data_IF_551406600612
#
_entry.id   IF_551406600612
#
_cell.length_a   1.000
_cell.length_b   1.000
_cell.length_c   1.000
_cell.angle_alpha   90.00
_cell.angle_beta   90.00
_cell.angle_gamma   90.00
#
_symmetry.space_group_name_H-M   'P 1'
#
loop_
_entity.id
_entity.type
_entity.pdbx_description
1 polymer ?
#
# COMPACT_ATOMS: atom_id res chain seq x y z
N UNK A 1 -24.99 37.36 30.79
CA UNK A 1 -25.23 37.26 29.71
C UNK A 1 -24.78 36.13 28.52
N UNK A 2 -25.63 36.00 27.68
CA UNK A 2 -25.63 34.77 26.78
C UNK A 2 -24.79 35.09 25.62
N UNK A 3 -23.15 34.46 25.97
CA UNK A 3 -22.07 34.80 24.66
C UNK A 3 -22.38 34.33 23.96
N UNK A 4 -22.73 34.04 22.22
CA UNK A 4 -22.89 33.92 21.05
C UNK A 4 -21.72 33.74 20.20
N UNK A 5 -21.37 32.73 19.63
CA UNK A 5 -19.92 32.88 18.57
C UNK A 5 -20.60 31.79 17.53
N UNK A 6 -20.54 32.88 16.53
CA UNK A 6 -20.17 32.30 15.14
C UNK A 6 -19.48 30.90 14.98
N UNK A 7 -20.18 30.18 14.34
CA UNK A 7 -19.66 28.77 13.99
C UNK A 7 -18.61 28.97 12.69
N UNK A 8 -18.57 29.96 12.31
CA UNK A 8 -17.28 30.23 10.70
C UNK A 8 -15.98 30.70 11.49
N UNK A 9 -16.25 31.21 12.99
CA UNK A 9 -14.85 31.44 13.51
C UNK A 9 -13.98 30.08 14.18
N UNK A 10 -14.80 29.16 14.37
CA UNK A 10 -14.51 28.03 15.26
C UNK A 10 -13.39 26.98 14.37
N UNK A 11 -12.77 27.26 13.18
CA UNK A 11 -12.25 26.73 12.07
C UNK A 11 -12.99 25.18 11.48
N UNK A 12 -14.41 25.12 11.80
CA UNK A 12 -14.77 23.90 12.16
C UNK A 12 -15.61 23.26 10.54
N UNK A 13 -15.10 21.83 10.55
CA UNK A 13 -15.60 21.63 8.44
C UNK A 13 -17.10 21.44 8.96
N UNK A 14 -17.94 21.56 7.51
CA UNK A 14 -19.58 21.65 7.52
C UNK A 14 -19.85 20.19 7.99
N UNK A 15 -19.04 19.34 7.73
CA UNK A 15 -19.71 17.67 8.88
C UNK A 15 -19.55 17.85 9.93
N UNK A 16 -18.82 18.67 11.03
CA UNK A 16 -18.28 19.02 11.94
C UNK A 16 -19.47 19.85 12.91
N UNK A 17 -19.33 21.19 11.83
CA UNK A 17 -20.82 21.93 12.22
C UNK A 17 -22.19 21.20 12.67
N UNK A 18 -22.43 20.33 11.37
CA UNK A 18 -23.87 19.70 11.15
C UNK A 18 -23.53 18.47 12.40
N UNK A 19 -22.59 17.64 12.63
CA UNK A 19 -22.76 16.58 14.17
C UNK A 19 -23.09 17.97 15.59
N UNK A 20 -22.03 18.89 15.19
CA UNK A 20 -21.85 19.70 16.74
C UNK A 20 -23.96 20.05 16.85
N UNK A 21 -24.47 20.63 15.51
CA UNK A 21 -25.87 20.89 15.74
C UNK A 21 -26.69 19.94 16.15
N UNK A 22 -26.56 18.55 15.77
CA UNK A 22 -26.99 17.90 16.32
C UNK A 22 -27.33 17.31 17.35
N UNK A 23 -25.75 17.06 18.16
CA UNK A 23 -25.63 16.81 19.55
C UNK A 23 -26.29 18.03 20.36
N UNK A 24 -25.95 19.24 20.11
CA UNK A 24 -26.90 21.12 20.68
C UNK A 24 -28.38 20.39 20.79
N UNK A 25 -29.00 20.09 19.70
CA UNK A 25 -30.69 19.49 19.86
C UNK A 25 -30.60 18.32 20.45
N UNK A 26 -29.79 17.78 20.78
CA UNK A 26 -30.35 16.54 21.89
C UNK A 26 -30.25 16.82 23.44
N UNK A 27 -28.94 17.64 23.73
CA UNK A 27 -28.43 18.57 24.77
C UNK A 27 -29.60 19.56 25.27
N UNK A 28 -30.07 20.27 24.58
CA UNK A 28 -31.34 21.03 24.84
C UNK A 28 -32.72 20.41 25.26
N UNK A 29 -32.87 19.05 24.20
CA UNK A 29 -34.24 18.33 24.87
C UNK A 29 -34.21 17.79 25.86
N UNK A 30 -32.61 17.48 26.71
CA UNK A 30 -32.71 16.67 27.68
C UNK A 30 -32.76 17.88 28.88
N UNK A 31 -32.71 19.35 28.86
CA UNK A 31 -32.25 20.33 29.97
C UNK A 31 -33.95 20.77 29.92
N UNK A 32 -34.45 20.26 29.76
CA UNK A 32 -35.62 20.98 30.36
C UNK A 32 -35.88 22.69 30.61
N UNK A 33 -36.69 23.04 29.83
CA UNK A 33 -37.71 24.01 29.56
C UNK A 33 -36.79 25.29 30.23
N UNK A 34 -35.89 25.95 29.51
CA UNK A 34 -35.29 27.00 29.20
C UNK A 34 -34.83 27.37 28.17
N UNK A 35 -35.67 28.39 27.36
CA UNK A 35 -35.81 29.30 26.37
C UNK A 35 -35.58 28.83 25.11
N UNK A 36 -36.11 27.99 24.74
CA UNK A 36 -37.15 27.58 23.20
C UNK A 36 -36.88 28.78 22.67
N UNK A 37 -36.91 29.73 22.54
CA UNK A 37 -36.95 30.86 21.77
C UNK A 37 -35.84 31.76 21.29
N UNK A 38 -34.81 31.95 22.32
CA UNK A 38 -33.30 32.10 22.22
C UNK A 38 -32.62 31.08 21.75
N UNK A 39 -32.53 29.83 22.25
CA UNK A 39 -32.21 28.83 21.46
C UNK A 39 -32.14 28.70 19.90
N UNK A 40 -33.71 28.67 19.46
CA UNK A 40 -34.24 28.81 18.04
C UNK A 40 -33.92 29.93 17.27
N UNK A 41 -33.49 30.72 17.79
CA UNK A 41 -32.85 32.26 17.07
C UNK A 41 -31.19 31.88 16.89
N UNK A 42 -30.36 31.40 18.13
CA UNK A 42 -29.12 31.35 17.89
C UNK A 42 -28.64 29.94 17.23
N UNK A 43 -29.19 28.92 16.96
CA UNK A 43 -29.45 28.06 16.06
C UNK A 43 -29.98 28.50 14.84
N UNK A 44 -30.77 28.87 14.43
CA UNK A 44 -31.28 29.84 13.00
C UNK A 44 -30.13 30.77 12.79
N UNK A 45 -29.18 31.62 13.30
CA UNK A 45 -28.24 31.90 12.61
C UNK A 45 -27.05 31.42 12.76
N UNK A 46 -26.45 30.63 12.99
CA UNK A 46 -25.39 29.85 13.19
C UNK A 46 -24.63 30.86 14.14
N UNK A 47 -24.80 31.28 15.16
CA UNK A 47 -24.19 31.24 16.49
C UNK A 47 -24.61 30.49 17.43
N UNK A 48 -23.43 29.35 17.61
CA UNK A 48 -23.32 29.05 19.49
C UNK A 48 -23.22 29.53 20.74
N UNK A 49 -24.32 29.15 21.15
CA UNK A 49 -24.34 29.70 22.42
C UNK A 49 -23.22 28.62 23.27
N UNK A 50 -22.57 29.53 23.76
CA UNK A 50 -21.41 29.58 25.09
C UNK A 50 -21.49 28.97 25.93
N UNK A 51 -22.42 28.07 26.21
CA UNK A 51 -23.16 27.60 28.09
C UNK A 51 -22.18 26.91 28.39
N UNK A 52 -21.40 26.52 29.85
CA UNK A 52 -20.88 26.11 30.26
C UNK A 52 -20.76 24.35 29.59
N UNK A 53 -21.86 24.18 29.78
CA UNK A 53 -22.64 22.85 29.29
C UNK A 53 -21.56 21.72 28.19
N UNK A 54 -22.10 23.06 27.04
CA UNK A 54 -21.37 22.80 25.94
C UNK A 54 -19.91 22.99 25.60
N UNK A 55 -19.16 23.51 26.11
CA UNK A 55 -17.80 24.06 26.53
C UNK A 55 -17.23 22.78 27.28
N UNK A 56 -17.65 22.09 28.06
CA UNK A 56 -17.37 20.61 28.46
C UNK A 56 -17.95 19.57 27.57
N UNK A 57 -19.40 19.47 26.56
CA UNK A 57 -19.17 18.15 25.89
C UNK A 57 -18.09 18.03 24.91
N UNK A 58 -17.71 19.27 24.45
CA UNK A 58 -16.43 20.25 23.56
C UNK A 58 -15.37 19.31 23.90
N UNK A 59 -14.77 19.41 25.12
CA UNK A 59 -14.12 19.05 25.57
C UNK A 59 -13.94 17.13 25.36
N UNK A 60 -14.42 16.77 26.44
CA UNK A 60 -15.11 14.87 26.02
C UNK A 60 -14.99 14.52 25.10
N UNK A 61 -15.32 15.35 23.95
CA UNK A 61 -15.38 15.16 22.27
C UNK A 61 -13.55 14.89 21.96
N UNK A 62 -13.01 16.40 22.76
CA UNK A 62 -12.10 16.15 21.98
C UNK A 62 -11.20 15.27 22.55
N UNK A 63 -11.70 14.89 23.42
CA UNK A 63 -10.38 13.43 24.53
C UNK A 63 -10.89 12.31 24.01
N UNK A 64 -11.72 12.10 23.33
CA UNK A 64 -12.30 10.91 22.66
C UNK A 64 -11.69 10.82 21.48
N UNK A 65 -11.46 11.94 20.69
CA UNK A 65 -10.79 12.68 18.98
C UNK A 65 -9.09 11.66 19.87
N UNK A 66 -8.83 12.39 20.44
CA UNK A 66 -7.17 12.48 21.10
C UNK A 66 -6.41 10.65 20.79
N UNK A 67 -7.63 10.16 21.71
CA UNK A 67 -7.98 8.62 22.35
C UNK A 67 -7.90 7.61 20.98
N UNK A 68 -9.51 8.44 20.15
CA UNK A 68 -9.22 7.50 18.81
C UNK A 68 -7.78 7.51 17.74
N UNK A 69 -7.18 8.98 18.08
CA UNK A 69 -5.90 9.10 17.23
C UNK A 69 -4.45 8.32 17.54
N UNK A 70 -4.48 8.18 19.01
CA UNK A 70 -4.00 7.51 19.45
C UNK A 70 -3.57 5.96 19.37
N UNK A 71 -4.98 5.56 19.39
CA UNK A 71 -5.18 4.28 18.73
C UNK A 71 -4.74 3.73 16.97
N UNK A 72 -5.18 4.71 16.69
CA UNK A 72 -5.33 4.13 15.11
C UNK A 72 -3.66 4.85 14.59
N UNK A 73 -3.33 5.30 15.53
CA UNK A 73 -1.47 5.87 15.20
C UNK A 73 -0.81 4.78 15.53
N UNK A 74 -0.91 4.21 16.79
CA UNK A 74 -0.47 2.39 17.43
C UNK A 74 -0.76 1.47 16.33
N UNK A 75 -2.07 1.43 15.64
CA UNK A 75 -2.53 0.59 15.03
C UNK A 75 -1.83 0.02 13.50
N UNK A 76 -1.32 1.86 13.10
CA UNK A 76 -0.71 2.09 12.02
C UNK A 76 0.02 1.66 11.95
N UNK A 77 1.74 2.07 13.26
CA UNK A 77 2.73 1.75 13.35
C UNK A 77 3.04 0.79 12.80
N UNK A 78 2.15 -0.33 13.90
CA UNK A 78 2.93 -1.77 14.02
C UNK A 78 1.80 -2.50 12.52
N UNK A 79 1.10 -2.27 11.60
CA UNK A 79 0.94 -2.22 10.49
C UNK A 79 1.55 -1.93 9.17
N UNK A 80 2.89 -1.01 9.66
CA UNK A 80 3.50 -0.29 8.93
C UNK A 80 5.13 -1.37 9.39
N UNK A 81 5.30 -1.68 10.10
CA UNK A 81 6.53 -2.72 11.13
C UNK A 81 5.99 -4.58 10.43
N UNK A 82 5.11 -4.63 10.43
CA UNK A 82 4.88 -5.99 9.60
C UNK A 82 4.66 -5.62 8.60
N UNK A 83 4.23 -4.92 7.98
CA UNK A 83 4.39 -4.72 6.07
C UNK A 83 6.04 -4.56 6.17
N UNK A 84 6.47 -3.61 6.40
CA UNK A 84 8.19 -3.54 6.01
C UNK A 84 8.53 -4.76 6.41
N UNK A 85 8.52 -5.90 7.55
CA UNK A 85 9.28 -7.05 7.63
C UNK A 85 8.48 -8.31 6.58
N UNK A 86 7.77 -8.36 6.30
CA UNK A 86 7.04 -8.83 5.33
C UNK A 86 7.54 -8.66 3.68
N UNK A 87 7.75 -7.82 3.62
CA UNK A 87 8.60 -7.38 2.04
C UNK A 87 9.94 -7.16 2.43
N UNK A 88 10.59 -7.57 3.21
CA UNK A 88 12.14 -7.51 3.21
C UNK A 88 12.25 -8.89 3.18
N UNK A 89 11.38 -9.76 3.96
CA UNK A 89 11.29 -11.15 3.49
C UNK A 89 11.22 -11.94 2.47
N UNK A 90 10.42 -11.18 1.68
CA UNK A 90 9.78 -11.32 0.20
C UNK A 90 11.06 -10.89 -0.48
N UNK A 91 11.60 -9.48 -0.50
CA UNK A 91 12.89 -9.26 -1.19
C UNK A 91 13.60 -10.47 -1.33
N UNK A 92 14.53 -10.68 0.01
CA UNK A 92 15.06 -11.75 0.09
C UNK A 92 14.94 -12.88 -0.40
N UNK A 93 13.71 -13.76 -0.26
CA UNK A 93 13.59 -15.09 -1.27
C UNK A 93 13.78 -14.95 -2.56
N UNK A 94 12.96 -13.44 -3.23
CA UNK A 94 13.17 -13.41 -4.67
C UNK A 94 14.52 -13.26 -4.87
N UNK A 95 15.57 -12.58 -4.30
CA UNK A 95 16.45 -12.46 -4.44
C UNK A 95 17.37 -14.20 -4.79
N UNK A 96 17.19 -14.65 -3.70
CA UNK A 96 17.67 -16.03 -3.80
C UNK A 96 17.04 -17.47 -4.91
N UNK A 97 16.13 -17.15 -5.50
CA UNK A 97 15.43 -17.58 -6.16
C UNK A 97 15.95 -17.06 -7.21
N UNK A 98 16.37 -15.62 -7.65
CA UNK A 98 16.84 -14.84 -8.96
C UNK A 98 17.98 -15.93 -9.48
N UNK A 99 19.07 -16.11 -7.87
CA UNK A 99 20.35 -16.25 -7.78
C UNK A 99 20.82 -17.76 -8.36
N UNK A 100 19.82 -18.54 -7.61
CA UNK A 100 19.74 -19.96 -8.22
C UNK A 100 19.27 -20.41 -9.70
N UNK A 101 18.51 -19.67 -10.39
CA UNK A 101 18.10 -19.22 -12.08
C UNK A 101 18.93 -18.89 -12.48
N UNK A 102 20.10 -17.87 -11.92
CA UNK A 102 20.80 -17.20 -12.65
C UNK A 102 22.00 -18.18 -13.16
N UNK A 103 22.37 -19.07 -11.68
CA UNK A 103 23.37 -19.83 -11.69
C UNK A 103 22.83 -21.38 -12.81
N UNK A 104 22.02 -21.93 -12.55
CA UNK A 104 21.06 -22.56 -14.10
C UNK A 104 21.44 -22.04 -14.83
N UNK A 105 21.36 -21.00 -15.48
CA UNK A 105 21.26 -20.64 -17.20
C UNK A 105 22.31 -20.45 -17.28
N UNK A 106 23.66 -20.31 -16.45
CA UNK A 106 25.34 -20.26 -16.87
C UNK A 106 25.97 -21.76 -17.00
N UNK A 107 24.87 -22.58 -15.92
CA UNK A 107 24.98 -24.10 -17.04
C UNK A 107 24.93 -24.61 -17.62
N UNK A 108 23.30 -24.06 -18.00
CA UNK A 108 23.05 -24.53 -19.31
C UNK A 108 23.61 -23.77 -20.57
N UNK A 109 24.12 -22.04 -20.14
CA UNK A 109 24.87 -21.89 -21.47
C UNK A 109 26.60 -22.61 -21.45
N UNK A 110 26.95 -23.30 -20.51
CA UNK A 110 27.81 -24.01 -20.33
C UNK A 110 27.71 -25.08 -21.24
N UNK A 111 27.05 -26.10 -20.93
CA UNK A 111 26.62 -26.87 -22.15
C UNK A 111 26.43 -26.87 -22.95
N UNK A 112 25.67 -25.80 -23.23
CA UNK A 112 25.39 -25.37 -24.77
C UNK A 112 26.67 -24.94 -25.63
N UNK A 113 27.78 -24.32 -25.35
CA UNK A 113 28.90 -24.68 -25.55
C UNK A 113 30.00 -25.95 -25.79
N UNK A 114 29.60 -26.98 -24.54
CA UNK A 114 30.46 -27.79 -25.06
C UNK A 114 29.54 -28.94 -26.24
N UNK A 115 28.62 -28.55 -26.33
CA UNK A 115 27.32 -29.39 -27.72
C UNK A 115 28.31 -28.90 -28.86
N UNK A 116 28.37 -27.28 -29.28
CA UNK A 116 28.81 -26.95 -29.86
C UNK A 116 29.86 -27.55 -30.15
N UNK A 117 31.20 -27.93 -29.47
CA UNK A 117 32.34 -28.42 -29.80
C UNK A 117 32.42 -29.66 -30.08
N UNK A 118 30.77 -30.59 -29.74
CA UNK A 118 30.90 -31.76 -30.38
C UNK A 118 30.26 -31.95 -31.38
N UNK A 119 29.18 -30.80 -31.50
CA UNK A 119 28.49 -30.79 -33.17
C UNK A 119 29.76 -30.08 -34.28
N UNK A 120 30.95 -29.68 -33.86
CA UNK A 120 32.50 -29.08 -34.53
C UNK A 120 33.41 -30.62 -34.94
N UNK A 121 33.04 -31.61 -33.63
CA UNK A 121 34.09 -33.03 -34.36
C UNK A 121 32.96 -33.50 -35.50
N UNK A 122 31.89 -33.71 -34.64
CA UNK A 122 30.87 -34.25 -35.82
C UNK A 122 30.93 -33.85 -37.17
N UNK A 123 31.09 -32.52 -37.38
CA UNK A 123 31.14 -31.87 -38.71
C UNK A 123 32.60 -32.10 -39.64
N UNK A 124 33.65 -32.18 -38.52
CA UNK A 124 34.90 -32.66 -39.06
C UNK A 124 35.01 -34.62 -39.65
N UNK A 125 34.81 -35.37 -38.71
CA UNK A 125 34.08 -36.65 -39.32
C UNK A 125 33.21 -36.30 -40.28
N UNK A 126 32.07 -35.77 -40.87
CA UNK A 126 31.21 -35.33 -41.81
C UNK A 126 32.63 -35.68 -43.16
N UNK A 127 33.61 -34.54 -43.01
CA UNK A 127 34.26 -34.52 -44.14
C UNK A 127 35.06 -35.31 -44.82
N UNK A 128 35.71 -36.04 -43.21
CA UNK A 128 36.24 -37.38 -43.31
C UNK A 128 35.95 -37.90 -44.22
N UNK A 129 34.74 -38.49 -43.90
CA UNK A 129 33.83 -39.55 -44.53
C UNK A 129 33.89 -39.30 -45.75
N UNK A 130 33.46 -37.82 -46.37
CA UNK A 130 33.34 -37.57 -47.92
C UNK A 130 34.66 -37.50 -48.51
N UNK A 131 36.16 -37.87 -47.78
CA UNK A 131 37.19 -37.63 -48.78
C UNK A 131 37.15 -38.85 -48.93
N UNK A 132 36.92 -40.39 -48.08
CA UNK A 132 37.19 -41.27 -48.20
C UNK A 132 36.30 -42.00 -49.19
N UNK A 133 35.09 -41.22 -49.50
CA UNK A 133 33.74 -42.08 -50.32
C UNK A 133 34.74 -41.29 -51.87
N UNK A 134 34.91 -40.11 -51.88
CA UNK A 134 35.86 -39.61 -52.95
C UNK A 134 36.98 -40.56 -53.45
N UNK A 135 37.76 -41.04 -52.40
CA UNK A 135 39.40 -41.52 -52.77
C UNK A 135 38.53 -42.93 -53.07
N UNK A 136 37.78 -43.88 -52.72
CA UNK A 136 37.03 -45.05 -53.43
C UNK A 136 36.45 -44.90 -54.54
N UNK A 137 35.81 -44.00 -54.98
CA UNK A 137 35.07 -43.65 -56.14
C UNK A 137 36.37 -43.27 -57.36
N UNK A 138 37.83 -42.95 -56.84
CA UNK A 138 38.59 -42.79 -57.80
C UNK A 138 39.44 -43.73 -58.07
N UNK A 139 39.44 -44.71 -57.02
CA UNK A 139 39.90 -46.44 -56.96
C UNK A 139 39.00 -47.06 -58.65
N UNK A 140 38.11 -47.01 -57.66
CA UNK A 140 36.95 -47.79 -58.40
C UNK A 140 36.57 -47.71 -59.77
N UNK A 141 37.08 -46.46 -60.71
CA UNK A 141 37.07 -45.64 -62.13
C UNK A 141 38.58 -46.24 -62.66
N UNK A 142 39.44 -46.75 -61.89
CA UNK A 142 41.03 -47.43 -62.22
C UNK A 142 41.14 -48.84 -62.59
N UNK A 143 40.16 -49.64 -61.85
CA UNK A 143 39.62 -50.63 -61.92
C UNK A 143 38.96 -51.39 -63.06
#
# INVERSE_FOLDING_TARGET
MSTSVPDTQLGLSQSEITLLRQHQQIALSQAGSSSSRAASHASSQGRLLLDPTSLQALSAHFDRLMYSIQQRWQALTQQTQTATQIQYDRAGNAIQLADAEIARFRALLREIDELQVEFDKVRRIGEIVKSFKARVETLERRL
#
